data_IF_497501831220
#
_entry.id   IF_497501831220
#
_cell.length_a   1.000
_cell.length_b   1.000
_cell.length_c   1.000
_cell.angle_alpha   90.00
_cell.angle_beta   90.00
_cell.angle_gamma   90.00
#
_symmetry.space_group_name_H-M   'P 1'
#
loop_
_entity.id
_entity.type
_entity.pdbx_description
1 polymer ?
#
# COMPACT_ATOMS: atom_id res chain seq x y z
N UNK A 1 20.00 9.06 40.95
CA UNK A 1 20.87 8.80 39.54
C UNK A 1 20.63 8.56 38.24
N UNK A 2 19.90 8.78 37.47
CA UNK A 2 19.70 8.49 36.04
C UNK A 2 20.41 9.09 35.04
N UNK A 3 20.84 7.21 34.31
CA UNK A 3 21.73 7.11 33.48
C UNK A 3 21.51 7.84 32.41
N UNK A 4 22.49 8.86 31.93
CA UNK A 4 22.69 9.14 30.61
C UNK A 4 22.91 8.88 29.43
N UNK A 5 23.19 8.04 29.28
CA UNK A 5 22.90 6.40 28.05
C UNK A 5 21.53 5.70 28.07
N UNK A 6 20.22 6.26 29.14
CA UNK A 6 19.37 5.73 28.15
C UNK A 6 18.47 6.71 27.13
N UNK A 7 19.26 8.46 27.03
CA UNK A 7 18.78 9.38 26.13
C UNK A 7 19.39 9.07 24.83
N UNK A 8 21.15 8.32 24.51
CA UNK A 8 21.33 8.18 23.64
C UNK A 8 20.69 6.93 22.78
N UNK A 9 19.90 5.93 23.49
CA UNK A 9 19.13 4.48 22.93
C UNK A 9 18.58 5.36 21.64
N UNK A 10 17.83 6.39 22.29
CA UNK A 10 17.09 6.80 21.39
C UNK A 10 17.46 7.16 19.68
N UNK A 11 18.98 7.28 19.63
CA UNK A 11 19.35 8.45 18.60
C UNK A 11 19.96 7.43 17.44
N UNK A 12 18.86 6.47 16.95
CA UNK A 12 18.97 5.44 15.92
C UNK A 12 19.06 6.76 14.65
N UNK A 13 19.70 6.72 13.17
CA UNK A 13 19.69 6.81 11.95
C UNK A 13 17.93 7.74 11.73
N UNK A 14 18.05 8.77 11.92
CA UNK A 14 16.47 9.50 11.14
C UNK A 14 16.92 9.48 9.93
N UNK A 15 16.12 8.52 9.41
CA UNK A 15 15.96 7.85 7.89
C UNK A 15 14.87 7.99 7.41
N UNK A 16 13.88 7.24 8.13
CA UNK A 16 12.37 6.72 7.69
C UNK A 16 11.53 8.72 7.83
N UNK A 17 10.81 8.74 6.59
CA UNK A 17 10.08 9.69 5.83
C UNK A 17 9.05 9.77 6.98
N UNK A 18 8.45 11.30 7.59
CA UNK A 18 7.27 10.90 8.62
C UNK A 18 5.99 10.64 7.76
N UNK A 19 6.23 10.82 6.67
CA UNK A 19 4.51 9.85 5.48
C UNK A 19 4.27 8.55 5.27
N UNK A 20 5.17 7.57 6.34
CA UNK A 20 5.18 6.34 6.31
C UNK A 20 3.88 6.28 8.19
N UNK A 21 4.92 6.90 8.90
CA UNK A 21 3.94 7.33 10.33
C UNK A 21 2.54 7.94 10.06
N UNK A 22 2.22 9.10 9.04
CA UNK A 22 1.28 9.32 9.00
C UNK A 22 -0.10 8.59 8.39
N UNK A 23 0.45 7.93 6.98
CA UNK A 23 -0.24 6.81 6.53
C UNK A 23 -0.88 5.65 7.52
N UNK A 24 0.09 5.26 8.61
CA UNK A 24 -0.18 4.31 8.93
C UNK A 24 -0.93 4.30 10.35
N UNK A 25 -1.33 5.84 10.64
CA UNK A 25 -2.12 6.03 12.01
C UNK A 25 -3.31 6.89 10.93
N UNK A 26 -3.37 7.57 9.68
CA UNK A 26 -4.40 7.34 8.77
C UNK A 26 -5.33 6.05 8.42
N UNK A 27 -4.53 5.62 7.84
CA UNK A 27 -4.92 3.83 8.02
C UNK A 27 -5.90 3.41 8.91
N UNK A 28 -5.11 3.32 10.05
CA UNK A 28 -6.01 2.69 11.14
C UNK A 28 -7.22 3.71 11.46
N UNK A 29 -7.44 4.77 11.73
CA UNK A 29 -8.33 5.60 11.91
C UNK A 29 -9.05 5.31 10.46
N UNK A 30 -8.89 5.42 9.57
CA UNK A 30 -9.85 5.31 8.48
C UNK A 30 -10.55 3.77 8.38
N UNK A 31 -10.31 3.10 9.24
CA UNK A 31 -10.52 1.71 8.98
C UNK A 31 -11.47 1.41 10.79
N UNK A 32 -11.14 2.11 11.26
CA UNK A 32 -12.33 2.50 12.69
C UNK A 32 -13.01 3.36 12.69
N UNK A 33 -13.09 4.06 11.39
CA UNK A 33 -14.87 4.54 11.39
C UNK A 33 -15.86 3.94 10.95
N UNK A 34 -17.26 4.05 11.51
CA UNK A 34 -18.08 3.30 10.45
C UNK A 34 -18.58 3.79 9.71
N UNK A 35 -18.22 3.00 8.37
CA UNK A 35 -19.09 3.64 6.93
C UNK A 35 -20.33 4.10 7.05
N UNK A 36 -21.00 3.85 7.67
CA UNK A 36 -22.70 4.08 8.44
C UNK A 36 -22.90 5.12 8.82
N UNK A 37 -22.70 6.44 9.32
CA UNK A 37 -23.43 7.29 10.49
C UNK A 37 -24.68 7.56 9.74
N UNK A 38 -25.73 6.87 10.71
CA UNK A 38 -27.01 7.57 10.97
C UNK A 38 -26.59 8.37 12.17
N UNK A 39 -27.41 10.03 11.27
CA UNK A 39 -27.01 10.92 12.23
C UNK A 39 -27.09 11.44 13.66
N UNK A 40 -27.84 10.45 14.42
CA UNK A 40 -28.56 10.61 15.60
C UNK A 40 -27.66 9.85 17.06
N UNK A 41 -26.28 8.69 16.40
CA UNK A 41 -25.57 8.28 17.01
C UNK A 41 -24.11 8.61 17.81
N UNK A 42 -24.23 8.46 19.24
CA UNK A 42 -22.63 9.21 19.31
C UNK A 42 -21.85 7.73 19.45
N UNK A 43 -20.85 7.34 17.84
CA UNK A 43 -20.14 6.30 18.34
C UNK A 43 -18.77 5.75 19.44
N UNK A 44 -18.84 6.79 21.08
CA UNK A 44 -17.85 6.85 21.91
C UNK A 44 -18.54 6.06 22.74
N UNK A 45 -20.03 5.59 22.24
CA UNK A 45 -20.59 5.26 24.05
C UNK A 45 -20.67 3.53 23.22
N UNK A 46 -21.09 2.62 22.42
CA UNK A 46 -21.72 1.55 21.91
C UNK A 46 -21.15 0.67 21.46
N UNK A 47 -19.35 0.89 21.15
CA UNK A 47 -18.81 -0.06 20.17
C UNK A 47 -17.26 -0.26 21.15
N UNK A 48 -16.99 -1.47 20.98
CA UNK A 48 -15.73 -2.02 22.07
C UNK A 48 -14.85 -1.03 21.70
N UNK A 49 -13.73 0.24 22.31
CA UNK A 49 -12.58 0.69 22.08
C UNK A 49 -11.99 0.36 20.61
N UNK A 50 -12.49 1.47 19.87
CA UNK A 50 -11.44 0.92 18.24
C UNK A 50 -10.76 2.94 18.80
N UNK A 51 -9.25 1.61 18.83
CA UNK A 51 -8.16 2.51 19.41
C UNK A 51 -7.63 3.86 17.91
N UNK A 52 -7.87 3.63 16.96
CA UNK A 52 -7.80 4.90 16.37
C UNK A 52 -8.48 6.14 16.43
N UNK A 53 -9.54 6.22 17.38
CA UNK A 53 -10.55 7.33 17.25
C UNK A 53 -9.94 8.10 18.95
N UNK A 54 -8.97 8.11 19.01
CA UNK A 54 -8.33 8.22 20.66
C UNK A 54 -7.94 9.76 20.22
N UNK A 55 -7.84 10.70 21.55
CA UNK A 55 -7.63 11.68 20.75
C UNK A 55 -5.33 11.89 21.11
N UNK A 56 -5.45 10.63 21.25
CA UNK A 56 -3.81 10.54 21.30
C UNK A 56 -3.56 10.71 19.72
N UNK A 57 -4.32 9.34 19.16
CA UNK A 57 -3.90 9.19 18.01
C UNK A 57 -4.30 10.72 16.96
N UNK A 58 -5.69 11.81 17.06
CA UNK A 58 -5.34 12.42 16.27
C UNK A 58 -4.44 13.38 16.70
N UNK A 59 -3.89 13.71 17.59
CA UNK A 59 -2.34 15.01 17.63
C UNK A 59 -1.95 13.79 17.34
N UNK A 60 -1.62 12.70 17.49
CA UNK A 60 -0.09 12.72 16.44
C UNK A 60 -0.22 12.43 15.06
N UNK A 61 -1.31 12.33 14.81
CA UNK A 61 -1.68 12.64 13.06
C UNK A 61 -1.27 13.41 12.74
N UNK A 62 -1.99 14.85 13.43
CA UNK A 62 -1.31 16.45 13.45
C UNK A 62 -0.38 16.75 13.71
N UNK A 63 0.85 16.29 14.97
CA UNK A 63 2.04 16.11 14.41
C UNK A 63 2.69 15.52 13.22
N UNK A 64 2.82 13.98 12.82
CA UNK A 64 3.21 13.73 11.63
C UNK A 64 3.07 14.88 10.27
N UNK A 65 1.39 15.57 10.38
CA UNK A 65 1.36 15.79 9.36
C UNK A 65 2.41 17.43 9.10
N UNK A 66 2.68 17.89 10.22
CA UNK A 66 3.45 18.94 10.64
C UNK A 66 4.72 18.41 10.11
N UNK A 67 5.29 17.38 10.46
CA UNK A 67 6.49 16.70 10.49
C UNK A 67 6.62 15.95 9.08
N UNK A 68 5.36 15.82 7.94
CA UNK A 68 5.87 15.73 6.84
C UNK A 68 5.94 16.79 5.64
N UNK A 69 5.07 18.23 6.25
CA UNK A 69 5.67 19.75 5.53
C UNK A 69 6.70 19.76 6.08
N UNK A 70 7.50 19.73 7.15
CA UNK A 70 8.47 19.68 7.33
C UNK A 70 9.76 19.10 7.01
N UNK A 71 9.47 17.92 6.12
CA UNK A 71 10.53 16.52 5.37
C UNK A 71 10.85 15.86 6.90
N UNK A 72 10.77 15.73 8.00
CA UNK A 72 11.37 15.28 9.23
C UNK A 72 11.32 13.65 8.78
N UNK A 73 12.56 13.38 9.60
CA UNK A 73 12.98 12.14 9.37
C UNK A 73 12.76 11.38 10.47
N UNK A 74 12.22 9.99 10.40
CA UNK A 74 11.61 9.48 11.72
C UNK A 74 13.44 8.29 12.31
N UNK A 75 13.72 8.50 13.55
CA UNK A 75 14.30 6.81 13.65
C UNK A 75 13.68 5.84 13.39
N UNK A 76 15.01 4.53 13.12
CA UNK A 76 14.04 2.82 13.28
C UNK A 76 13.20 2.53 14.32
N UNK A 77 13.59 2.83 16.05
CA UNK A 77 12.78 2.85 16.52
C UNK A 77 11.90 3.55 16.62
N UNK A 78 11.12 4.38 16.64
CA UNK A 78 10.09 5.12 16.11
C UNK A 78 8.95 4.64 15.11
N UNK A 79 9.45 4.34 14.09
CA UNK A 79 8.53 3.10 13.35
C UNK A 79 8.61 2.02 13.60
N UNK A 80 9.24 1.40 14.54
CA UNK A 80 9.25 0.25 14.76
C UNK A 80 7.85 -0.06 16.21
N UNK A 81 7.97 1.37 17.03
CA UNK A 81 7.20 1.23 18.32
C UNK A 81 5.37 1.48 17.47
N UNK A 82 5.04 2.24 16.35
CA UNK A 82 4.35 2.06 15.82
C UNK A 82 3.59 0.80 15.25
N UNK A 83 4.69 0.03 13.93
CA UNK A 83 4.59 -1.18 13.62
C UNK A 83 3.84 -2.16 14.88
N UNK A 84 4.63 -1.98 16.22
CA UNK A 84 4.19 -2.70 17.29
C UNK A 84 2.60 -2.57 17.69
N UNK A 85 2.61 -1.48 17.50
CA UNK A 85 1.23 -0.79 17.45
C UNK A 85 0.14 -1.39 17.01
N UNK A 86 0.22 -1.35 15.42
CA UNK A 86 -0.30 -1.90 14.50
C UNK A 86 -0.57 -3.38 14.46
N UNK A 87 0.25 -4.31 14.92
CA UNK A 87 0.68 -5.73 14.66
C UNK A 87 -0.39 -6.19 16.09
N UNK A 88 -0.64 -5.28 17.19
CA UNK A 88 -1.78 -5.76 18.44
C UNK A 88 -2.73 -5.99 17.72
N UNK A 89 -3.38 -5.23 16.78
CA UNK A 89 -4.81 -5.25 16.18
C UNK A 89 -5.17 -6.52 15.17
N UNK A 90 -6.16 -7.60 15.63
CA UNK A 90 -6.50 -8.60 14.66
C UNK A 90 -6.68 -8.61 13.26
N UNK A 91 -6.46 -7.25 12.42
CA UNK A 91 -6.70 -7.10 11.42
C UNK A 91 -5.53 -6.16 10.41
N UNK A 92 -4.64 -6.63 11.54
CA UNK A 92 -3.04 -5.53 10.96
C UNK A 92 -2.36 -5.94 9.48
N UNK A 93 -2.69 -7.18 9.34
CA UNK A 93 -2.15 -7.56 7.92
C UNK A 93 -3.22 -6.38 7.00
N UNK A 94 -4.49 -6.36 7.33
CA UNK A 94 -5.50 -5.56 6.56
C UNK A 94 -4.62 -4.01 6.28
N UNK A 95 -4.49 -3.62 7.63
CA UNK A 95 -3.98 -2.32 7.77
C UNK A 95 -2.68 -1.84 7.03
N UNK A 96 -2.06 -3.26 7.52
CA UNK A 96 -0.21 -2.78 6.17
C UNK A 96 -0.35 -2.91 4.81
N UNK A 97 -1.27 -3.60 4.17
CA UNK A 97 -1.68 -3.68 2.98
C UNK A 97 -2.43 -2.48 2.51
N UNK A 98 -2.85 -1.87 3.34
CA UNK A 98 -3.82 -0.44 2.80
C UNK A 98 -2.18 0.57 3.12
N UNK A 99 -1.42 0.58 3.62
CA UNK A 99 -0.44 1.50 4.12
C UNK A 99 0.03 1.47 2.99
N UNK A 100 0.74 0.21 2.44
CA UNK A 100 1.14 0.07 1.36
C UNK A 100 1.16 0.41 0.01
N UNK A 101 -0.20 0.37 -0.29
CA UNK A 101 -1.21 1.01 -1.41
C UNK A 101 -0.84 2.65 -1.63
N UNK A 102 -1.49 3.47 -0.09
CA UNK A 102 -0.93 4.80 0.14
C UNK A 102 0.20 5.26 0.08
N UNK A 103 1.17 4.49 0.37
CA UNK A 103 2.84 5.25 0.21
C UNK A 103 3.28 5.18 -1.38
N UNK A 104 2.73 3.56 -2.22
CA UNK A 104 3.03 3.72 -3.37
C UNK A 104 2.16 4.46 -4.14
N UNK A 105 0.87 5.39 -3.38
CA UNK A 105 0.10 5.85 -4.49
C UNK A 105 0.46 7.34 -4.90
N UNK A 106 0.34 7.70 -5.91
CA UNK A 106 0.60 9.18 -6.53
C UNK A 106 -0.29 9.83 -7.69
N UNK A 107 -0.44 11.64 -6.71
CA UNK A 107 -1.42 12.00 -8.01
C UNK A 107 -1.45 11.87 -9.27
N UNK A 108 -0.75 11.36 -10.36
CA UNK A 108 -0.67 11.20 -11.83
C UNK A 108 0.22 9.59 -12.09
N UNK A 109 -0.53 9.06 -12.92
CA UNK A 109 0.20 8.14 -13.72
C UNK A 109 0.93 8.78 -14.83
N UNK A 110 2.28 8.50 -15.63
CA UNK A 110 2.37 9.04 -16.74
C UNK A 110 1.87 8.63 -17.78
N UNK A 111 0.98 9.21 -18.32
CA UNK A 111 -0.30 8.34 -19.65
C UNK A 111 0.34 8.30 -20.75
N UNK A 112 2.34 8.60 -21.10
CA UNK A 112 3.19 7.94 -21.58
C UNK A 112 3.34 6.51 -21.72
N UNK A 113 3.28 6.44 -20.56
CA UNK A 113 3.76 4.59 -19.86
C UNK A 113 3.46 3.81 -21.21
N UNK A 114 1.80 3.45 -21.71
CA UNK A 114 0.81 2.92 -22.44
C UNK A 114 1.47 2.84 -23.44
N UNK A 115 2.71 3.78 -24.10
CA UNK A 115 3.10 3.39 -25.59
C UNK A 115 4.51 2.48 -25.00
N UNK A 116 5.59 1.97 -24.09
CA UNK A 116 5.83 1.22 -23.95
C UNK A 116 5.92 -0.05 -24.28
N UNK A 117 6.92 -1.13 -24.31
CA UNK A 117 6.42 -2.32 -24.36
C UNK A 117 6.37 -3.11 -23.16
N UNK A 118 5.58 -3.67 -22.67
CA UNK A 118 5.34 -4.53 -21.53
C UNK A 118 6.93 -4.84 -20.60
N UNK A 119 8.04 -5.05 -21.31
CA UNK A 119 9.10 -5.32 -20.53
C UNK A 119 9.54 -4.27 -19.57
N UNK A 120 9.96 -3.30 -20.56
CA UNK A 120 9.86 -1.70 -20.14
C UNK A 120 8.97 -1.21 -19.17
N UNK A 121 7.95 -1.31 -19.27
CA UNK A 121 6.80 -1.07 -18.39
C UNK A 121 6.86 -1.93 -16.83
N UNK A 122 7.48 -3.03 -17.04
CA UNK A 122 8.08 -3.85 -15.61
C UNK A 122 9.47 -3.47 -14.87
N UNK A 123 10.43 -2.94 -16.13
CA UNK A 123 11.75 -2.59 -15.27
C UNK A 123 11.28 -1.14 -14.73
N UNK A 124 10.67 -0.21 -15.80
CA UNK A 124 10.12 1.30 -14.55
C UNK A 124 8.86 1.12 -13.62
N UNK A 125 8.12 -0.25 -13.32
CA UNK A 125 7.82 -0.53 -11.66
C UNK A 125 8.45 -0.96 -10.78
N UNK A 126 9.62 -1.86 -11.24
CA UNK A 126 10.77 -2.30 -10.61
C UNK A 126 11.28 -1.06 -10.38
N UNK A 127 12.46 -0.50 -11.17
CA UNK A 127 12.97 0.53 -10.66
C UNK A 127 12.08 2.06 -9.36
N UNK A 128 10.97 1.95 -9.89
CA UNK A 128 10.26 3.12 -9.12
C UNK A 128 9.97 2.55 -7.59
N UNK A 129 9.66 0.97 -7.62
CA UNK A 129 9.53 0.82 -6.45
C UNK A 129 10.58 0.76 -4.72
N UNK A 130 11.78 0.39 -5.84
CA UNK A 130 12.87 0.49 -5.71
C UNK A 130 13.06 1.46 -4.73
N UNK A 131 13.55 2.76 -5.58
CA UNK A 131 13.67 4.27 -5.68
C UNK A 131 12.61 4.43 -4.72
N UNK A 132 11.26 4.26 -4.71
CA UNK A 132 10.30 4.55 -3.77
C UNK A 132 10.77 4.30 -2.18
N UNK A 133 10.57 2.83 -2.06
CA UNK A 133 10.96 2.68 -0.86
C UNK A 133 12.37 2.59 0.02
N UNK A 134 13.53 2.61 -1.15
CA UNK A 134 14.65 3.75 -0.45
C UNK A 134 14.80 4.77 -0.18
N UNK A 135 13.90 5.42 -0.66
CA UNK A 135 12.92 7.51 -0.28
C UNK A 135 12.90 7.08 1.19
N UNK A 136 11.58 6.43 1.18
CA UNK A 136 10.55 6.14 2.53
C UNK A 136 10.91 5.75 3.73
N UNK A 137 12.32 4.34 3.64
CA UNK A 137 12.58 3.85 4.99
C UNK A 137 14.13 4.40 4.73
N UNK A 138 14.92 4.84 3.63
CA UNK A 138 16.26 5.69 3.69
C UNK A 138 17.43 4.48 3.77
N UNK A 139 16.83 3.51 2.96
CA UNK A 139 17.33 2.26 3.45
C UNK A 139 16.82 0.88 2.25
N UNK A 140 17.22 0.27 1.13
CA UNK A 140 16.91 -0.77 0.67
C UNK A 140 16.24 -1.96 1.37
N UNK A 141 14.51 -2.02 1.34
CA UNK A 141 13.83 -2.65 2.05
C UNK A 141 13.89 -4.02 1.15
N UNK A 142 14.31 -4.55 0.66
CA UNK A 142 14.50 -5.84 -0.49
C UNK A 142 15.41 -4.94 -1.83
N UNK A 143 15.99 -6.53 -2.48
CA UNK A 143 16.07 -6.45 -3.95
C UNK A 143 15.22 -6.79 -4.97
N UNK A 144 15.50 -7.30 -6.14
CA UNK A 144 14.56 -8.02 -6.98
C UNK A 144 15.32 -8.73 -8.05
N UNK A 145 14.27 -10.33 -7.65
CA UNK A 145 14.50 -11.21 -8.09
C UNK A 145 14.30 -11.77 -9.77
N UNK A 146 14.73 -11.96 -10.27
CA UNK A 146 14.34 -12.87 -11.53
C UNK A 146 12.92 -12.63 -11.68
N UNK A 147 12.42 -12.20 -12.82
CA UNK A 147 11.06 -11.93 -13.26
C UNK A 147 10.14 -10.88 -13.63
N UNK A 148 8.76 -10.52 -13.77
CA UNK A 148 8.05 -9.83 -14.08
C UNK A 148 8.51 -8.71 -13.46
N UNK A 149 7.84 -9.14 -11.82
CA UNK A 149 8.04 -7.96 -10.59
C UNK A 149 8.46 -9.13 -9.49
N UNK A 150 9.34 -9.10 -9.47
CA UNK A 150 9.92 -10.15 -7.90
C UNK A 150 10.53 -9.24 -7.18
N UNK A 151 9.71 -8.91 -5.83
CA UNK A 151 10.89 -8.66 -4.71
C UNK A 151 11.06 -9.35 -3.74
N UNK A 152 12.66 -9.19 -3.46
CA UNK A 152 13.28 -10.16 -1.87
C UNK A 152 13.61 -9.54 -1.43
N UNK A 153 13.50 -9.78 0.10
CA UNK A 153 14.15 -9.34 1.42
C UNK A 153 14.48 -10.31 2.35
N UNK A 154 15.59 -10.06 2.86
CA UNK A 154 16.15 -10.84 3.66
C UNK A 154 16.57 -10.02 5.20
N UNK A 155 15.93 -10.16 6.70
CA UNK A 155 16.58 -9.87 7.64
C UNK A 155 15.70 -8.07 7.31
N UNK A 156 14.60 -7.76 6.87
CA UNK A 156 14.24 -6.61 6.34
C UNK A 156 13.66 -5.92 7.56
N UNK A 157 12.99 -4.51 7.24
CA UNK A 157 12.84 -3.80 8.60
C UNK A 157 11.60 -4.35 9.47
N UNK A 158 11.00 -5.10 8.87
CA UNK A 158 9.47 -5.65 8.71
C UNK A 158 9.58 -7.22 10.03
N UNK A 159 10.96 -8.12 9.88
CA UNK A 159 11.17 -9.64 10.40
C UNK A 159 11.35 -9.29 11.96
N UNK A 160 12.02 -8.23 12.45
CA UNK A 160 12.65 -8.22 13.72
C UNK A 160 11.56 -7.23 14.58
N UNK A 161 10.05 -6.75 14.07
CA UNK A 161 9.57 -6.22 14.58
C UNK A 161 8.20 -7.05 14.39
N UNK A 162 8.11 -8.02 13.39
CA UNK A 162 6.75 -8.69 13.35
C UNK A 162 7.55 -10.11 12.76
N UNK A 163 7.34 -11.07 13.74
CA UNK A 163 7.80 -12.21 14.00
C UNK A 163 6.51 -13.19 12.94
N UNK A 164 5.11 -12.44 12.99
CA UNK A 164 3.94 -13.35 11.86
C UNK A 164 3.44 -12.98 10.92
N UNK A 165 4.79 -11.85 10.14
CA UNK A 165 4.60 -11.02 8.97
C UNK A 165 3.70 -10.38 8.73
N UNK A 166 2.46 -9.56 9.07
CA UNK A 166 1.75 -9.05 8.98
C UNK A 166 2.46 -7.83 8.24
N UNK A 167 3.41 -7.52 8.97
CA UNK A 167 3.66 -6.17 8.27
C UNK A 167 4.53 -6.20 7.00
N UNK A 168 4.70 -7.56 6.48
CA UNK A 168 5.02 -7.56 5.20
C UNK A 168 4.36 -7.47 4.26
N UNK A 169 3.02 -7.43 4.67
CA UNK A 169 1.78 -6.92 3.47
C UNK A 169 1.77 -5.54 2.99
N UNK A 170 2.56 -4.50 3.86
CA UNK A 170 2.72 -3.49 3.48
C UNK A 170 3.30 -3.06 2.11
N UNK A 171 4.87 -4.56 1.76
CA UNK A 171 5.17 -4.82 0.56
C UNK A 171 4.07 -5.13 -0.43
N UNK A 172 3.29 -6.35 0.12
CA UNK A 172 2.24 -6.55 -0.82
C UNK A 172 1.03 -5.25 -1.62
N UNK A 173 0.86 -4.62 -0.62
CA UNK A 173 0.04 -4.08 -0.84
C UNK A 173 0.85 -2.07 -1.80
N UNK A 174 2.10 -2.08 -1.81
CA UNK A 174 2.99 -1.48 -2.24
C UNK A 174 3.17 -1.65 -3.61
N UNK A 175 3.41 -3.15 -3.78
CA UNK A 175 3.63 -3.68 -4.91
C UNK A 175 2.77 -4.14 -5.94
N UNK A 176 1.18 -3.96 -5.68
CA UNK A 176 -0.06 -4.27 -6.60
C UNK A 176 -0.39 -2.76 -6.67
N UNK A 177 -0.14 -1.51 -6.02
CA UNK A 177 -0.99 -0.46 -5.98
C UNK A 177 0.75 -0.08 -7.25
N UNK A 178 1.62 -0.16 -7.06
CA UNK A 178 3.10 -0.07 -7.88
C UNK A 178 2.67 -0.23 -9.51
N UNK A 179 2.37 -1.75 -9.77
CA UNK A 179 1.83 -2.10 -10.98
C UNK A 179 0.82 -1.81 -11.23
N UNK A 180 -0.53 -1.49 -10.89
CA UNK A 180 -1.93 -1.12 -11.29
C UNK A 180 -2.12 0.31 -11.94
N UNK A 181 -0.62 1.06 -11.14
CA UNK A 181 -0.57 2.40 -11.89
C UNK A 181 1.19 2.15 -12.88
N UNK A 182 1.15 1.55 -13.38
CA UNK A 182 2.30 1.14 -13.95
C UNK A 182 2.01 1.10 -14.90
N UNK A 183 1.63 -0.54 -15.07
CA UNK A 183 0.86 -1.13 -16.04
C UNK A 183 -0.72 -0.51 -17.01
N UNK A 184 -1.22 -0.07 -15.72
CA UNK A 184 -2.24 0.04 -16.03
C UNK A 184 -3.35 -1.76 -15.80
N UNK A 185 -4.46 -1.39 -15.23
CA UNK A 185 -5.56 -2.55 -15.10
C UNK A 185 -5.58 -3.00 -13.80
N UNK A 186 -5.47 -4.45 -13.41
CA UNK A 186 -5.26 -4.71 -12.14
C UNK A 186 -4.45 -6.07 -12.06
N UNK A 187 -3.72 -5.81 -11.01
CA UNK A 187 -2.59 -6.85 -10.40
C UNK A 187 -2.77 -7.02 -8.97
N UNK A 188 -1.86 -8.46 -9.16
CA UNK A 188 -2.30 -9.37 -8.08
C UNK A 188 -0.55 -9.43 -7.61
N UNK A 189 -0.68 -9.16 -6.46
CA UNK A 189 0.85 -9.57 -5.67
C UNK A 189 0.76 -10.76 -4.40
N UNK A 190 1.27 -11.65 -4.91
CA UNK A 190 1.19 -12.79 -3.99
C UNK A 190 3.00 -12.89 -3.37
N UNK A 191 2.57 -12.49 -1.90
CA UNK A 191 3.88 -12.87 -0.90
C UNK A 191 3.91 -14.67 -0.62
N UNK A 192 5.07 -15.16 -1.80
CA UNK A 192 5.05 -16.61 -1.78
C UNK A 192 5.57 -17.57 -0.62
N UNK A 193 6.97 -16.56 0.10
CA UNK A 193 7.58 -17.02 1.05
C UNK A 193 8.12 -15.94 1.88
N UNK A 194 7.79 -16.44 3.00
CA UNK A 194 8.24 -15.32 4.48
C UNK A 194 8.94 -15.67 5.41
N UNK A 195 9.79 -14.90 5.99
CA UNK A 195 10.23 -15.44 6.95
C UNK A 195 10.08 -15.49 8.29
N UNK A 196 8.60 -14.77 8.53
CA UNK A 196 7.70 -14.47 9.52
C UNK A 196 7.21 -16.22 9.79
N UNK A 197 7.03 -16.94 8.54
CA UNK A 197 6.46 -18.31 8.62
C UNK A 197 7.80 -19.64 8.84
N UNK A 198 9.00 -19.26 8.52
CA UNK A 198 10.21 -20.08 8.70
C UNK A 198 10.99 -19.71 6.94
N UNK A 199 10.57 -19.48 6.32
CA UNK A 199 11.59 -19.11 5.05
C UNK A 199 13.03 -18.54 5.35
N UNK A 200 13.76 -18.47 4.52
CA UNK A 200 15.10 -18.22 3.96
C UNK A 200 14.76 -16.67 4.34
N UNK A 201 13.86 -16.23 3.20
CA UNK A 201 13.55 -14.99 2.63
C UNK A 201 12.31 -14.66 2.09
N UNK A 202 12.08 -13.13 2.39
CA UNK A 202 10.68 -12.57 1.78
C UNK A 202 10.52 -12.70 0.98
N UNK A 203 10.01 -13.00 -0.25
CA UNK A 203 9.23 -13.37 -1.79
C UNK A 203 8.31 -12.64 -2.15
N UNK A 204 7.91 -11.47 -3.11
CA UNK A 204 6.84 -11.22 -3.31
C UNK A 204 6.79 -11.30 -5.02
N UNK A 205 5.57 -12.01 -5.98
CA UNK A 205 5.67 -12.06 -7.08
C UNK A 205 4.55 -10.95 -7.30
N UNK A 206 4.94 -10.45 -8.50
CA UNK A 206 3.62 -9.53 -9.06
C UNK A 206 3.64 -10.09 -10.60
N UNK A 207 2.24 -9.81 -10.61
CA UNK A 207 1.39 -9.90 -12.40
C UNK A 207 0.23 -9.62 -12.09
N UNK A 208 0.13 -8.78 -13.58
CA UNK A 208 -1.24 -8.42 -14.09
C UNK A 208 -2.41 -9.36 -14.54
N UNK A 209 -3.22 -9.60 -13.55
CA UNK A 209 -4.62 -10.69 -13.66
C UNK A 209 -5.18 -10.12 -14.82
N UNK A 210 -5.65 -8.99 -15.10
CA UNK A 210 -6.69 -8.10 -15.90
C UNK A 210 -5.68 -7.19 -16.68
N UNK A 211 -5.31 -6.84 -17.91
CA UNK A 211 -5.23 -5.66 -18.64
C UNK A 211 -6.14 -4.73 -18.38
N UNK A 212 -6.04 -3.02 -18.43
CA UNK A 212 -6.71 -2.16 -18.28
C UNK A 212 -7.71 -2.48 -19.80
N UNK A 213 -9.16 -2.19 -19.63
CA UNK A 213 -9.93 -2.19 -21.11
C UNK A 213 -9.72 -0.77 -21.66
N UNK A 214 -9.01 -1.47 -23.19
CA UNK A 214 -8.46 -0.53 -24.39
C UNK A 214 -9.98 0.30 -24.26
N UNK A 215 -10.16 1.24 -24.82
CA UNK A 215 -11.41 2.41 -24.92
C UNK A 215 -11.86 1.58 -26.32
N UNK A 216 -11.74 0.93 -27.12
CA UNK A 216 -11.77 0.60 -28.31
C UNK A 216 -12.78 -0.25 -28.54
N UNK A 217 -13.68 -0.66 -27.28
CA UNK A 217 -15.03 -1.33 -27.15
C UNK A 217 -16.01 -0.86 -26.91
N UNK A 218 -15.74 0.74 -26.16
CA UNK A 218 -17.40 1.32 -26.36
C UNK A 218 -18.01 1.82 -27.00
N UNK A 219 -17.55 1.18 -28.60
CA UNK A 219 -17.90 2.30 -29.84
C UNK A 219 -18.30 1.70 -30.99
N UNK A 220 -19.03 0.17 -30.57
CA UNK A 220 -19.90 -0.46 -31.66
C UNK A 220 -21.12 -1.04 -30.71
N UNK A 221 -22.53 -0.32 -30.78
CA UNK A 221 -23.47 -0.37 -30.66
C UNK A 221 -23.75 -1.44 -32.39
N UNK A 222 -23.94 -2.52 -32.50
CA UNK A 222 -24.08 -2.95 -33.96
C UNK A 222 -25.65 -2.38 -34.15
N UNK A 223 -25.73 -1.33 -35.48
CA UNK A 223 -26.92 -0.92 -35.78
C UNK A 223 -27.82 -1.95 -36.31
N UNK A 224 -29.51 -1.87 -35.94
CA UNK A 224 -30.34 -3.01 -36.60
C UNK A 224 -30.18 -2.83 -37.82
N UNK A 225 -29.48 -4.18 -38.37
CA UNK A 225 -30.00 -4.27 -40.04
C UNK A 225 -31.16 -4.64 -40.22
N UNK A 226 -32.21 -3.64 -41.18
CA UNK A 226 -33.85 -3.88 -41.60
C UNK A 226 -33.76 -4.98 -42.56
N UNK A 227 -34.85 -5.67 -41.52
CA UNK A 227 -36.14 -6.57 -42.53
C UNK A 227 -36.57 -5.92 -43.20
N UNK A 228 -36.58 -5.88 -44.61
CA UNK A 228 -37.70 -5.86 -45.33
C UNK A 228 -38.63 -7.36 -45.42
N UNK A 229 -40.07 -6.94 -45.19
CA UNK A 229 -41.36 -7.99 -45.47
C UNK A 229 -42.14 -7.59 -46.99
N UNK A 230 -41.99 -7.73 -47.60
CA UNK A 230 -42.47 -7.56 -49.16
C UNK A 230 -43.21 -8.70 -49.64
N UNK A 231 -44.88 -8.79 -49.56
CA UNK A 231 -45.66 -8.83 -50.48
C UNK A 231 -46.64 -10.44 -49.83
N UNK A 232 -47.84 -9.78 -50.04
CA UNK A 232 -48.86 -10.71 -51.15
C UNK A 232 -50.37 -9.82 -51.35
N UNK A 233 -50.36 -9.93 -52.74
CA UNK A 233 -51.95 -9.30 -53.04
C UNK A 233 -53.15 -10.29 -53.11
N UNK A 234 -54.32 -9.80 -53.06
CA UNK A 234 -55.42 -10.39 -54.16
C UNK A 234 -56.11 -11.65 -53.18
N UNK A 235 -57.25 -11.98 -53.41
CA UNK A 235 -57.68 -10.89 -54.69
C UNK A 235 -59.34 -9.86 -54.29
#
# INVERSE_FOLDING_TARGET
>A
MTDPDSAAAANGPRRVQAVVALRLLEAMRDMDLPQELLEDEDPAQTIPRRFGLSDVVERQIRSYKNDVRKRVRLTDQEIEGLFRFVIRRPDSSAVFRRVGRLLAERQRSSRWMRYLPRAAQYAVARSRARRRLKRLFGRPVGGFGRGPFVVEGRAHVFHDVDPSGDACELVSGFGKETLEQTLGGSARVTHTLCQGRGDDLCRWEGELVKPRATVAEEGLTPAPDGGAVSGSSGP
#
